data_IF_261218358435
#
_entry.id   IF_261218358435
#
_cell.length_a   1.000
_cell.length_b   1.000
_cell.length_c   1.000
_cell.angle_alpha   90.00
_cell.angle_beta   90.00
_cell.angle_gamma   90.00
#
_symmetry.space_group_name_H-M   'P 1'
#
loop_
_entity.id
_entity.type
_entity.pdbx_description
1 polymer ?
#
# COMPACT_ATOMS: atom_id res chain seq x y z
N UNK A 1 -27.55 -6.73 -14.43
CA UNK A 1 -27.38 -5.83 -13.73
C UNK A 1 -25.80 -5.88 -12.87
N UNK A 2 -25.12 -5.61 -13.34
CA UNK A 2 -23.65 -5.95 -12.77
C UNK A 2 -23.41 -5.00 -11.72
N UNK A 3 -24.00 -4.87 -10.78
CA UNK A 3 -23.36 -3.38 -9.71
C UNK A 3 -22.27 -3.62 -9.18
N UNK A 4 -20.98 -3.01 -9.85
CA UNK A 4 -19.81 -2.72 -9.81
C UNK A 4 -19.33 -2.22 -8.27
N UNK A 5 -19.50 -3.19 -7.74
CA UNK A 5 -19.22 -2.55 -6.18
C UNK A 5 -18.06 -2.09 -6.21
N UNK A 6 -18.04 -0.94 -4.87
CA UNK A 6 -16.26 0.11 -4.72
C UNK A 6 -15.42 -0.76 -4.83
N UNK A 7 -14.47 -0.54 -5.87
CA UNK A 7 -13.01 -1.30 -6.01
C UNK A 7 -12.38 -1.26 -4.73
N UNK A 8 -11.94 -2.24 -3.79
CA UNK A 8 -11.32 -2.19 -2.67
C UNK A 8 -9.95 -1.97 -2.86
N UNK A 9 -9.19 -1.83 -1.89
CA UNK A 9 -7.55 -1.79 -1.41
C UNK A 9 -7.23 -2.34 0.02
N UNK A 10 -6.37 -2.98 0.29
CA UNK A 10 -5.65 -3.15 1.91
C UNK A 10 -4.71 -2.64 1.69
N UNK A 11 -4.23 -2.57 3.00
CA UNK A 11 -2.94 -1.68 3.44
C UNK A 11 -2.55 -2.44 5.06
N UNK A 12 -1.40 -2.98 5.46
CA UNK A 12 -1.05 -3.12 6.79
C UNK A 12 -1.81 -2.06 7.82
N UNK A 13 -2.65 -2.42 8.53
CA UNK A 13 -2.43 -1.57 9.82
C UNK A 13 -1.19 -2.31 10.92
N UNK A 14 -0.55 -1.10 11.62
CA UNK A 14 0.05 -1.47 12.43
C UNK A 14 -0.69 -1.39 14.07
N UNK A 15 -1.61 -0.92 14.15
CA UNK A 15 -2.64 -0.85 15.33
C UNK A 15 -4.21 -0.65 14.50
N UNK A 16 -4.70 -1.58 15.69
CA UNK A 16 -6.36 -1.65 15.42
C UNK A 16 -6.56 -0.51 16.23
N UNK A 17 -7.87 0.11 15.87
CA UNK A 17 -8.80 1.02 16.65
C UNK A 17 -9.43 0.18 18.03
N UNK A 18 -9.88 0.45 18.68
CA UNK A 18 -10.93 0.13 19.71
C UNK A 18 -12.28 -0.18 19.30
N UNK A 19 -12.69 0.71 18.40
CA UNK A 19 -13.91 0.61 17.60
C UNK A 19 -14.17 -0.13 16.20
N UNK A 20 -12.57 -0.37 15.89
CA UNK A 20 -12.37 -1.14 14.22
C UNK A 20 -13.45 -1.98 14.41
N UNK A 21 -13.75 -2.69 12.99
CA UNK A 21 -14.92 -4.31 13.07
C UNK A 21 -13.65 -4.82 12.59
N UNK A 22 -13.21 -6.40 13.19
CA UNK A 22 -12.19 -6.89 13.13
C UNK A 22 -12.40 -8.04 12.73
N UNK A 23 -12.53 -8.76 11.27
CA UNK A 23 -12.70 -10.02 11.15
C UNK A 23 -11.82 -10.78 10.66
N UNK A 24 -11.78 -12.31 11.02
CA UNK A 24 -10.74 -13.05 10.65
C UNK A 24 -11.00 -13.97 9.32
N UNK A 25 -9.82 -14.27 8.95
CA UNK A 25 -9.40 -14.69 7.30
C UNK A 25 -10.27 -15.36 7.32
N UNK A 26 -10.49 -16.80 8.47
CA UNK A 26 -11.23 -17.97 8.71
C UNK A 26 -12.83 -17.34 8.54
N UNK A 27 -13.48 -16.52 8.58
CA UNK A 27 -14.80 -16.22 9.21
C UNK A 27 -14.87 -14.92 7.31
N UNK A 28 -14.52 -15.54 6.41
CA UNK A 28 -14.38 -15.33 5.24
C UNK A 28 -14.76 -16.42 4.15
N UNK A 29 -15.65 -16.03 3.12
CA UNK A 29 -15.97 -17.31 2.29
C UNK A 29 -14.84 -17.24 1.48
N UNK A 30 -15.28 -18.65 0.98
CA UNK A 30 -13.91 -18.80 -0.26
C UNK A 30 -13.64 -18.26 -0.98
N UNK A 31 -14.65 -17.62 -1.75
CA UNK A 31 -14.74 -16.10 -2.56
C UNK A 31 -14.06 -14.98 -1.95
N UNK A 32 -14.76 -14.91 -0.44
CA UNK A 32 -13.95 -13.33 -0.49
C UNK A 32 -12.65 -13.81 -0.10
N UNK A 33 -11.83 -14.86 0.41
CA UNK A 33 -10.78 -15.39 0.85
C UNK A 33 -9.91 -15.30 -0.08
N UNK A 34 -10.73 -15.59 -1.42
CA UNK A 34 -9.47 -15.49 -2.82
C UNK A 34 -9.09 -14.10 -3.17
N UNK A 35 -10.72 -13.18 -3.34
CA UNK A 35 -10.98 -11.75 -3.71
C UNK A 35 -9.50 -11.22 -2.21
N UNK A 36 -9.37 -11.50 -1.26
CA UNK A 36 -8.74 -10.64 -0.23
C UNK A 36 -7.26 -10.81 -0.60
N UNK A 37 -6.69 -12.19 -1.09
CA UNK A 37 -5.66 -12.39 -1.15
C UNK A 37 -4.56 -11.51 -2.59
N UNK A 38 -5.62 -11.68 -3.42
CA UNK A 38 -5.40 -10.78 -4.68
C UNK A 38 -5.46 -9.55 -4.14
N UNK A 39 -6.04 -8.49 -3.69
CA UNK A 39 -5.83 -7.37 -3.19
C UNK A 39 -4.39 -7.29 -2.28
N UNK A 40 -3.66 -8.65 -1.18
CA UNK A 40 -2.91 -8.28 -0.84
C UNK A 40 -1.63 -8.47 -1.78
N UNK A 41 -2.02 -8.91 -2.47
CA UNK A 41 -1.08 -9.36 -3.59
C UNK A 41 -0.78 -7.66 -4.21
N UNK A 42 -1.68 -6.90 -3.99
CA UNK A 42 -1.55 -5.40 -4.75
C UNK A 42 -2.55 -5.34 -6.02
N UNK A 43 -3.65 -6.11 -5.94
CA UNK A 43 -4.76 -6.46 -7.16
C UNK A 43 -6.20 -5.42 -6.77
N UNK A 44 -6.23 -4.71 -7.61
CA UNK A 44 -7.84 -3.65 -7.36
C UNK A 44 -8.58 -4.99 -7.78
N UNK A 45 -9.45 -5.53 -6.28
CA UNK A 45 -10.68 -5.95 -6.65
C UNK A 45 -11.73 -5.87 -5.70
N UNK A 46 -12.98 -6.11 -6.39
CA UNK A 46 -14.15 -5.92 -4.82
C UNK A 46 -13.97 -7.13 -4.22
N UNK A 47 -14.27 -7.26 -2.86
CA UNK A 47 -14.20 -8.34 -2.04
C UNK A 47 -15.67 -8.36 -1.63
N UNK A 48 -16.13 -9.71 -1.66
CA UNK A 48 -17.58 -9.69 -1.29
C UNK A 48 -17.90 -9.69 0.19
N UNK A 49 -18.87 -9.21 1.04
CA UNK A 49 -19.00 -9.05 2.29
C UNK A 49 -17.77 -8.53 2.95
N UNK A 50 -16.85 -7.54 2.54
CA UNK A 50 -16.04 -6.91 3.10
C UNK A 50 -16.62 -4.87 2.76
N UNK A 51 -16.25 -4.35 3.68
CA UNK A 51 -16.65 -2.95 3.82
C UNK A 51 -15.29 -2.05 4.08
N UNK A 52 -15.64 -1.07 3.63
CA UNK A 52 -14.37 0.06 3.94
C UNK A 52 -13.94 0.53 5.33
N UNK A 53 -13.09 0.04 5.81
CA UNK A 53 -12.64 0.54 7.57
C UNK A 53 -12.63 -0.52 7.84
N UNK A 54 -12.86 -2.03 7.49
CA UNK A 54 -13.09 -3.10 8.58
C UNK A 54 -11.78 -3.46 8.10
N UNK A 55 -10.74 -4.61 9.58
CA UNK A 55 -9.48 -5.35 9.74
C UNK A 55 -9.61 -6.12 9.74
N UNK A 56 -9.02 -6.72 8.38
CA UNK A 56 -8.99 -8.52 8.18
C UNK A 56 -7.88 -9.24 8.93
N UNK A 57 -7.85 -10.43 9.99
CA UNK A 57 -6.74 -10.57 10.59
C UNK A 57 -6.32 -11.80 9.47
N UNK A 58 -5.08 -11.64 9.38
CA UNK A 58 -4.44 -13.29 8.63
C UNK A 58 -3.17 -13.25 9.77
N UNK A 59 -2.01 -13.28 9.35
CA UNK A 59 -0.93 -12.97 9.64
C UNK A 59 -0.49 -11.79 10.00
N UNK A 60 -1.01 -10.99 9.74
CA UNK A 60 -0.79 -9.57 9.97
C UNK A 60 -2.19 -9.02 9.54
N UNK A 61 -2.30 -7.36 10.42
CA UNK A 61 -3.59 -6.65 10.56
C UNK A 61 -3.96 -5.70 9.03
N UNK A 62 -4.79 -6.25 8.23
CA UNK A 62 -4.82 -5.87 6.91
C UNK A 62 -5.85 -5.06 7.58
N UNK A 63 -6.17 -3.26 6.85
CA UNK A 63 -7.15 -2.34 6.73
C UNK A 63 -7.69 -2.61 5.17
N UNK A 64 -9.29 -2.51 5.39
CA UNK A 64 -10.01 -2.84 3.89
C UNK A 64 -9.51 -0.78 3.36
N UNK A 65 -9.83 -0.08 2.66
CA UNK A 65 -10.15 1.03 2.32
C UNK A 65 -10.07 1.06 0.92
N UNK A 66 -11.74 1.65 0.99
CA UNK A 66 -12.30 2.38 -0.26
C UNK A 66 -11.33 2.87 -1.47
N UNK A 67 -11.31 2.29 -2.80
CA UNK A 67 -10.75 3.17 -3.89
C UNK A 67 -12.05 3.75 -4.26
N UNK A 68 -11.63 4.54 -3.46
CA UNK A 68 -12.51 6.31 -3.91
C UNK A 68 -11.62 6.37 -5.01
N UNK A 69 -12.31 7.66 -5.20
CA UNK A 69 -11.43 8.41 -6.93
C UNK A 69 -10.31 9.81 -5.69
N UNK A 70 -9.40 8.58 -5.09
CA UNK A 70 -8.54 9.98 -4.45
C UNK A 70 -7.47 9.80 -5.82
N UNK A 71 -7.41 11.17 -6.26
CA UNK A 71 -6.52 11.73 -7.07
C UNK A 71 -4.96 10.76 -6.17
N UNK A 72 -4.47 10.05 -7.14
CA UNK A 72 -3.03 9.91 -6.30
C UNK A 72 -2.35 11.18 -7.07
N UNK A 73 -2.31 11.71 -6.02
CA UNK A 73 -0.99 12.76 -5.95
C UNK A 73 0.27 12.04 -5.62
N UNK A 74 1.00 11.24 -6.65
CA UNK A 74 2.49 10.80 -6.25
C UNK A 74 3.19 11.73 -5.64
N UNK A 75 3.12 12.06 -4.66
CA UNK A 75 3.80 12.84 -3.52
C UNK A 75 4.95 11.89 -2.72
N UNK A 76 5.51 11.04 -2.97
CA UNK A 76 6.55 10.13 -2.86
C UNK A 76 7.50 10.49 -3.67
N UNK A 77 8.30 11.09 -4.73
CA UNK A 77 9.12 11.31 -5.40
C UNK A 77 10.01 12.82 -4.91
N UNK A 78 10.48 13.23 -3.81
CA UNK A 78 11.64 14.39 -3.94
C UNK A 78 11.94 13.70 -2.52
N UNK A 79 12.79 12.79 -1.74
CA UNK A 79 13.55 12.72 -1.17
C UNK A 79 15.14 12.79 -1.92
N UNK A 80 15.32 13.51 -2.41
CA UNK A 80 16.75 14.26 -2.93
C UNK A 80 17.36 14.70 -1.51
N UNK A 81 18.18 13.44 -1.04
CA UNK A 81 18.83 13.51 -0.13
C UNK A 81 20.68 14.30 -0.77
N UNK A 82 20.52 15.31 -0.88
CA UNK A 82 21.55 15.57 -1.39
C UNK A 82 22.55 15.82 -0.76
N UNK A 83 23.27 14.76 -1.04
CA UNK A 83 24.74 14.62 -0.12
C UNK A 83 25.71 15.59 -1.15
N UNK A 84 26.37 16.25 -0.70
CA UNK A 84 27.22 17.09 -1.56
C UNK A 84 28.12 16.89 -0.66
N UNK A 85 29.36 15.54 -2.13
CA UNK A 85 30.50 15.77 -1.79
C UNK A 85 31.28 16.95 -2.63
N UNK A 86 31.74 17.22 -2.07
CA UNK A 86 32.64 18.30 -2.49
C UNK A 86 34.30 17.76 -2.31
N UNK A 87 34.90 17.16 -3.47
CA UNK A 87 35.82 16.87 -3.46
C UNK A 87 36.69 17.83 -3.97
N UNK A 88 37.28 18.61 -2.61
CA UNK A 88 38.45 19.61 -2.73
C UNK A 88 39.91 19.17 -3.04
N UNK A 89 40.60 19.68 -3.86
CA UNK A 89 41.95 19.35 -3.79
C UNK A 89 42.75 18.30 -4.39
N UNK A 90 43.54 18.42 -5.32
CA UNK A 90 44.69 17.63 -6.33
C UNK A 90 44.89 18.16 -7.36
N UNK A 91 46.07 19.40 -8.00
CA UNK A 91 46.71 19.96 -8.60
C UNK A 91 47.57 18.49 -9.14
N UNK A 92 47.87 18.19 -10.29
CA UNK A 92 48.93 18.21 -10.81
C UNK A 92 49.49 18.69 -12.17
N UNK A 93 50.47 19.71 -12.57
CA UNK A 93 50.85 19.81 -13.87
C UNK A 93 51.37 18.48 -15.29
N UNK A 94 51.04 19.49 -16.53
CA UNK A 94 51.93 19.57 -17.67
C UNK A 94 53.07 17.76 -17.54
N UNK A 95 52.22 17.65 -19.14
CA UNK A 95 53.24 17.26 -19.96
C UNK A 95 52.85 17.38 -21.51
N UNK A 96 54.01 18.15 -22.38
CA UNK A 96 53.82 17.69 -23.63
C UNK A 96 54.53 16.47 -24.21
N UNK A 97 54.00 17.00 -25.43
CA UNK A 97 54.71 16.02 -26.83
C UNK A 97 53.75 16.03 -27.30
#
# INVERSE_FOLDING_TARGET
>A
MTRNGPKLTVRHAESVAEEATVRHVDQLSERALADFLALIAGERRSVPDLDAGEVVVHTSYYRVVGAGRTRWTADAAASDDGVTVASDGGERATDTR
#
